data_IF_951566916730
#
_entry.id   IF_951566916730
#
_cell.length_a   1.000
_cell.length_b   1.000
_cell.length_c   1.000
_cell.angle_alpha   90.00
_cell.angle_beta   90.00
_cell.angle_gamma   90.00
#
_symmetry.space_group_name_H-M   'P 1'
#
loop_
_entity.id
_entity.type
_entity.pdbx_description
1 polymer ?
#
# COMPACT_ATOMS: atom_id res chain seq x y z
N UNK A 1 35.67 20.91 -21.88
CA UNK A 1 35.05 19.78 -21.09
C UNK A 1 33.43 19.94 -21.25
N UNK A 2 32.69 18.81 -21.84
CA UNK A 2 31.39 18.51 -21.91
C UNK A 2 30.32 19.04 -21.20
N UNK A 3 30.93 18.29 -19.77
CA UNK A 3 30.59 18.06 -18.72
C UNK A 3 29.93 19.56 -17.78
N UNK A 4 31.17 20.43 -17.55
CA UNK A 4 31.12 21.98 -17.26
C UNK A 4 30.13 22.71 -17.60
N UNK A 5 30.02 22.40 -19.35
CA UNK A 5 28.80 23.41 -20.17
C UNK A 5 27.46 22.36 -19.82
N UNK A 6 27.64 21.47 -19.40
CA UNK A 6 26.19 21.25 -19.37
C UNK A 6 25.47 21.05 -17.63
N UNK A 7 26.50 21.62 -16.68
CA UNK A 7 26.20 21.75 -15.66
C UNK A 7 25.85 20.09 -14.74
N UNK A 8 26.88 19.21 -15.16
CA UNK A 8 26.48 17.84 -14.91
C UNK A 8 26.27 17.77 -13.46
N UNK A 9 27.73 18.39 -12.78
CA UNK A 9 27.63 17.74 -11.22
C UNK A 9 26.33 19.29 -10.49
N UNK A 10 26.14 20.25 -10.54
CA UNK A 10 25.05 20.98 -9.92
C UNK A 10 23.71 19.93 -10.30
N UNK A 11 23.07 19.88 -11.36
CA UNK A 11 22.07 19.35 -11.85
C UNK A 11 22.37 17.59 -10.49
N UNK A 12 23.18 17.15 -10.54
CA UNK A 12 23.37 15.60 -9.54
C UNK A 12 22.69 16.27 -8.37
N UNK A 13 23.75 17.34 -7.62
CA UNK A 13 23.93 17.69 -6.63
C UNK A 13 22.11 18.25 -6.37
N UNK A 14 21.82 18.97 -7.43
CA UNK A 14 20.24 19.71 -6.91
C UNK A 14 19.59 18.52 -6.94
N UNK A 15 19.70 17.46 -7.86
CA UNK A 15 18.84 16.01 -7.93
C UNK A 15 18.90 15.53 -6.25
N UNK A 16 19.94 14.77 -5.66
CA UNK A 16 20.28 14.53 -4.90
C UNK A 16 19.81 14.43 -3.56
N UNK A 17 19.62 16.45 -3.29
CA UNK A 17 19.26 17.33 -2.36
C UNK A 17 17.47 16.88 -2.07
N UNK A 18 16.97 16.87 -3.26
CA UNK A 18 15.77 16.71 -3.33
C UNK A 18 15.11 15.08 -3.16
N UNK A 19 16.01 14.12 -3.64
CA UNK A 19 15.61 12.67 -3.35
C UNK A 19 15.85 12.35 -2.26
N UNK A 20 17.07 12.72 -1.21
CA UNK A 20 17.91 12.39 0.03
C UNK A 20 16.61 12.39 1.16
N UNK A 21 15.87 12.89 1.51
CA UNK A 21 14.32 12.89 2.52
C UNK A 21 13.61 12.07 2.02
N UNK A 22 13.34 11.44 0.82
CA UNK A 22 12.19 10.79 -0.16
C UNK A 22 13.46 8.72 0.20
N UNK A 23 14.53 8.54 0.56
CA UNK A 23 14.97 7.22 0.88
C UNK A 23 14.33 6.75 1.96
N UNK A 24 13.32 5.59 1.65
CA UNK A 24 13.04 4.63 2.73
C UNK A 24 14.53 4.07 3.14
N UNK A 25 14.56 4.49 4.77
CA UNK A 25 15.83 3.99 5.23
C UNK A 25 15.42 2.71 5.97
N UNK A 26 14.14 1.99 6.43
CA UNK A 26 13.90 1.37 7.25
C UNK A 26 12.19 0.79 6.41
N UNK A 27 12.71 -0.19 6.68
CA UNK A 27 10.83 -1.47 5.91
C UNK A 27 10.71 -2.22 6.75
N UNK A 28 9.50 -2.50 7.08
CA UNK A 28 8.65 -3.76 8.50
C UNK A 28 7.65 -4.39 7.28
N UNK A 29 7.90 -5.73 6.82
CA UNK A 29 6.56 -6.36 6.18
C UNK A 29 5.27 -6.62 6.88
N UNK A 30 4.05 -6.08 6.00
CA UNK A 30 3.01 -6.33 6.97
C UNK A 30 2.49 -7.55 7.25
N UNK A 31 2.22 -7.77 8.21
CA UNK A 31 1.34 -9.41 8.37
C UNK A 31 0.32 -10.04 7.72
N UNK A 32 0.22 -11.23 7.25
CA UNK A 32 -1.28 -11.92 6.14
C UNK A 32 -2.50 -10.83 6.56
N UNK A 33 -2.54 -11.23 5.16
CA UNK A 33 -4.30 -10.44 5.24
C UNK A 33 -4.79 -11.64 5.35
N UNK A 34 -6.08 -11.04 5.90
CA UNK A 34 -7.59 -11.98 5.74
C UNK A 34 -8.34 -11.23 4.62
N UNK A 35 -8.53 -12.10 3.88
CA UNK A 35 -9.29 -12.18 2.57
C UNK A 35 -10.99 -12.13 2.63
N UNK A 36 -12.27 -11.33 2.34
CA UNK A 36 -13.81 -11.50 2.37
C UNK A 36 -14.08 -11.31 0.80
N UNK A 37 -14.54 -11.93 0.24
CA UNK A 37 -15.18 -11.70 -1.02
C UNK A 37 -16.79 -11.15 -0.37
N UNK A 38 -16.99 -9.40 -0.55
CA UNK A 38 -18.26 -9.23 -0.89
C UNK A 38 -19.50 -9.69 -1.65
N UNK A 39 -20.67 -9.46 -1.41
CA UNK A 39 -21.52 -10.15 -2.12
C UNK A 39 -21.71 -8.68 -3.54
N UNK A 40 -21.52 -7.58 -3.23
CA UNK A 40 -22.03 -6.64 -3.81
C UNK A 40 -21.38 -5.18 -3.60
N UNK A 41 -20.72 -3.85 -4.36
CA UNK A 41 -20.26 -2.66 -4.00
C UNK A 41 -21.42 -1.38 -2.97
N UNK A 42 -22.66 -1.86 -2.84
CA UNK A 42 -22.92 -1.67 -1.73
C UNK A 42 -23.00 -2.35 -0.14
N UNK A 43 -22.66 -3.87 -0.41
CA UNK A 43 -22.60 -3.69 1.24
C UNK A 43 -21.46 -3.18 1.91
N UNK A 44 -21.78 -2.77 3.15
CA UNK A 44 -21.58 -2.15 4.10
C UNK A 44 -19.91 -2.97 4.44
N UNK A 45 -18.74 -2.32 4.00
CA UNK A 45 -17.73 -2.80 4.40
C UNK A 45 -17.00 -2.82 5.91
N UNK A 46 -16.89 -4.42 6.34
CA UNK A 46 -16.26 -4.62 7.13
C UNK A 46 -14.88 -4.01 7.98
N UNK A 47 -15.40 -2.23 8.54
CA UNK A 47 -13.72 -1.59 9.20
C UNK A 47 -13.94 -1.63 10.34
N UNK A 48 -14.87 -2.25 11.27
CA UNK A 48 -14.95 -1.99 12.55
C UNK A 48 -13.75 -2.53 13.14
N UNK A 49 -12.92 -2.29 14.39
CA UNK A 49 -11.53 -2.87 14.70
C UNK A 49 -11.75 -3.60 15.46
N UNK A 50 -12.76 -4.83 15.98
CA UNK A 50 -13.03 -5.08 17.16
C UNK A 50 -14.08 -6.65 16.04
N UNK A 51 -13.66 -6.29 15.17
CA UNK A 51 -14.68 -7.34 14.01
C UNK A 51 -13.26 -8.76 13.91
N UNK A 52 -14.37 -9.60 14.70
CA UNK A 52 -13.95 -11.18 14.24
C UNK A 52 -13.85 -11.23 12.84
N UNK A 53 -12.35 -11.77 12.63
CA UNK A 53 -12.16 -12.07 10.85
C UNK A 53 -11.22 -13.71 10.90
N UNK A 54 -11.36 -14.31 11.94
CA UNK A 54 -10.86 -15.58 12.35
C UNK A 54 -11.35 -16.43 10.88
N UNK A 55 -12.50 -16.64 10.70
CA UNK A 55 -13.17 -17.68 9.70
C UNK A 55 -12.81 -17.10 8.03
N UNK A 56 -12.31 -15.70 7.85
CA UNK A 56 -11.88 -15.24 6.71
C UNK A 56 -10.65 -16.09 5.71
N UNK A 57 -10.37 -16.42 4.71
CA UNK A 57 -9.27 -16.56 4.13
C UNK A 57 -8.02 -16.32 4.09
N UNK A 58 -7.34 -16.28 4.88
CA UNK A 58 -5.89 -16.15 4.30
C UNK A 58 -5.12 -16.03 3.27
N UNK A 59 -4.71 -15.01 3.17
CA UNK A 59 -4.13 -14.07 2.19
C UNK A 59 -2.51 -14.16 2.28
N UNK A 60 -1.46 -14.98 2.31
CA UNK A 60 0.09 -14.96 2.92
C UNK A 60 0.76 -14.03 1.41
N UNK A 61 1.36 -12.99 1.16
CA UNK A 61 2.41 -12.69 0.04
C UNK A 61 3.80 -13.30 0.15
N UNK A 62 3.89 -13.62 -1.59
CA UNK A 62 2.89 -13.22 -2.47
C UNK A 62 2.07 -14.50 -2.83
N UNK A 63 0.84 -13.95 -3.15
CA UNK A 63 -0.16 -14.94 -3.60
C UNK A 63 -0.52 -14.35 -4.72
N UNK A 64 -1.32 -15.41 -5.46
CA UNK A 64 -2.40 -15.17 -6.59
C UNK A 64 -3.74 -15.03 -6.05
N UNK A 65 -4.67 -13.92 -6.26
CA UNK A 65 -5.44 -13.88 -5.95
C UNK A 65 -6.64 -12.70 -6.74
N UNK A 66 -7.66 -12.42 -6.35
CA UNK A 66 -8.33 -11.21 -7.73
C UNK A 66 -9.29 -12.17 -8.16
N UNK A 67 -10.39 -11.77 -8.25
CA UNK A 67 -11.77 -12.12 -9.40
C UNK A 67 -11.89 -11.15 -10.31
N UNK A 68 -12.61 -11.35 -11.51
CA UNK A 68 -12.79 -10.60 -12.04
C UNK A 68 -14.50 -9.77 -11.39
N UNK A 69 -14.70 -8.59 -11.66
CA UNK A 69 -15.95 -8.15 -11.39
C UNK A 69 -16.41 -8.27 -9.50
N UNK A 70 -15.43 -8.04 -8.52
CA UNK A 70 -15.51 -8.76 -7.37
C UNK A 70 -14.83 -7.33 -6.29
N UNK A 71 -16.15 -7.54 -5.27
CA UNK A 71 -16.29 -6.77 -4.32
C UNK A 71 -15.41 -7.59 -2.93
N UNK A 72 -14.26 -6.69 -2.31
CA UNK A 72 -13.79 -7.81 -1.32
C UNK A 72 -13.13 -6.43 -0.14
N UNK A 73 -12.75 -7.54 0.97
CA UNK A 73 -11.94 -6.85 2.01
C UNK A 73 -10.96 -7.28 1.94
N UNK A 74 -9.99 -6.58 2.33
CA UNK A 74 -8.52 -7.34 3.11
C UNK A 74 -8.35 -6.44 4.18
N UNK A 75 -8.17 -7.27 5.39
CA UNK A 75 -8.00 -6.85 6.51
C UNK A 75 -6.85 -7.46 7.26
N UNK A 76 -6.08 -6.93 8.08
CA UNK A 76 -4.52 -7.42 8.48
C UNK A 76 -4.67 -6.76 9.96
N UNK A 77 -3.46 -6.82 10.62
CA UNK A 77 -3.34 -5.76 12.08
C UNK A 77 -2.27 -6.18 12.22
N UNK A 78 -1.44 -4.91 12.88
CA UNK A 78 0.06 -5.09 12.87
C UNK A 78 0.46 -3.67 14.74
N UNK A 79 1.38 -3.88 14.54
CA UNK A 79 2.11 -2.90 15.41
C UNK A 79 3.27 -2.02 14.68
N UNK A 80 3.03 -0.56 15.12
CA UNK A 80 4.52 0.09 14.43
C UNK A 80 5.53 -0.74 15.61
N UNK A 81 7.10 -0.60 15.37
CA UNK A 81 8.00 -1.05 16.05
C UNK A 81 8.36 0.52 16.96
N UNK A 82 8.88 0.19 17.96
CA UNK A 82 8.95 1.45 18.99
C UNK A 82 10.20 2.51 18.56
N UNK A 83 11.06 1.84 17.46
CA UNK A 83 11.87 2.74 17.19
C UNK A 83 11.34 3.64 15.50
N UNK A 84 9.99 3.55 15.24
CA UNK A 84 9.62 3.49 14.03
C UNK A 84 9.70 5.53 13.86
N UNK A 85 10.28 6.20 12.48
CA UNK A 85 10.29 7.37 12.58
C UNK A 85 9.28 8.11 12.27
N UNK A 86 9.08 9.26 12.74
CA UNK A 86 7.62 10.15 12.48
C UNK A 86 6.78 10.19 10.90
N UNK A 87 7.58 10.00 10.25
CA UNK A 87 7.21 10.13 8.82
C UNK A 87 7.17 8.40 7.88
N UNK A 88 6.09 7.69 8.02
CA UNK A 88 5.84 6.44 7.57
C UNK A 88 4.98 6.33 6.33
N UNK A 89 5.20 5.34 5.41
CA UNK A 89 4.51 5.15 4.28
C UNK A 89 3.49 3.80 4.51
N UNK A 90 2.64 3.60 3.92
CA UNK A 90 2.14 2.25 4.08
C UNK A 90 1.85 1.39 2.36
N UNK A 91 3.15 0.82 2.32
CA UNK A 91 3.16 0.10 0.65
C UNK A 91 2.18 -1.45 0.46
N UNK A 92 1.17 -0.74 -0.13
CA UNK A 92 0.01 -1.76 -0.19
C UNK A 92 0.12 -2.17 -2.24
N UNK A 93 0.91 -3.13 -2.45
CA UNK A 93 1.07 -3.44 -3.63
C UNK A 93 0.04 -4.66 -4.34
N UNK A 94 -1.38 -4.18 -4.41
CA UNK A 94 -2.01 -4.75 -4.48
C UNK A 94 -2.50 -5.76 -6.28
N UNK A 95 -1.08 -5.88 -6.50
CA UNK A 95 -1.08 -6.69 -7.63
C UNK A 95 -1.35 -5.77 -9.05
N UNK A 96 -0.68 -6.73 -9.93
CA UNK A 96 -1.16 -6.04 -11.13
C UNK A 96 -1.93 -6.67 -12.16
N UNK A 97 -2.67 -6.53 -12.61
CA UNK A 97 -4.19 -7.09 -13.59
C UNK A 97 -3.56 -7.14 -15.06
N UNK A 98 -2.45 -6.77 -15.72
CA UNK A 98 -2.31 -6.04 -16.94
C UNK A 98 -2.72 -4.81 -17.32
N UNK A 99 -3.14 -5.18 -18.54
CA UNK A 99 -3.92 -3.74 -19.18
C UNK A 99 -5.15 -2.90 -18.32
N UNK A 100 -5.46 -3.88 -17.16
CA UNK A 100 -6.63 -3.27 -16.44
C UNK A 100 -6.09 -2.03 -14.78
N UNK A 101 -6.54 -1.01 -14.48
CA UNK A 101 -6.08 -0.14 -13.59
C UNK A 101 -6.23 -0.76 -12.15
N UNK A 102 -7.26 -1.92 -11.86
CA UNK A 102 -7.46 -2.81 -10.80
C UNK A 102 -6.70 -3.58 -10.07
N UNK A 103 -6.76 -4.01 -8.98
CA UNK A 103 -8.29 -3.17 -7.85
C UNK A 103 -7.55 -1.99 -7.66
N UNK A 104 -8.93 -1.25 -6.90
CA UNK A 104 -8.83 -0.01 -6.46
C UNK A 104 -9.60 0.02 -5.04
N UNK A 105 -8.93 0.24 -4.32
CA UNK A 105 -9.72 0.08 -2.64
C UNK A 105 -9.63 1.65 -1.59
N UNK A 106 -10.92 1.94 -1.14
CA UNK A 106 -10.38 2.54 0.38
C UNK A 106 -9.65 2.12 1.50
N UNK A 107 -8.63 2.62 1.90
CA UNK A 107 -7.85 2.35 3.13
C UNK A 107 -8.70 2.51 4.22
N UNK A 108 -8.66 1.77 5.26
CA UNK A 108 -9.04 1.77 6.98
C UNK A 108 -8.28 1.64 7.46
N UNK A 109 -7.97 2.92 8.56
CA UNK A 109 -6.42 2.11 9.61
C UNK A 109 -7.69 2.40 10.84
N UNK A 110 -7.76 1.55 11.95
CA UNK A 110 -8.80 1.81 12.80
C UNK A 110 -10.22 2.19 12.95
N UNK A 111 -10.56 1.83 11.72
CA UNK A 111 -12.06 2.32 11.76
C UNK A 111 -12.10 3.62 10.77
N UNK A 112 -10.73 4.28 10.70
CA UNK A 112 -11.08 5.89 10.07
C UNK A 112 -10.53 5.18 8.75
N UNK A 113 -11.21 6.43 7.83
CA UNK A 113 -10.81 6.38 6.01
C UNK A 113 -9.27 7.51 6.22
N UNK A 114 -8.49 6.61 5.27
CA UNK A 114 -7.29 7.22 5.50
C UNK A 114 -6.77 7.61 3.95
N UNK A 115 -7.02 6.85 2.55
CA UNK A 115 -6.59 7.13 1.77
C UNK A 115 -7.45 5.96 0.34
N UNK A 116 -6.93 6.06 -0.54
CA UNK A 116 -7.86 5.53 -1.68
C UNK A 116 -6.24 4.72 -2.19
N UNK A 117 -6.07 3.27 -2.92
CA UNK A 117 -5.13 3.12 -3.14
C UNK A 117 -5.66 1.95 -4.82
N UNK A 118 -4.75 2.16 -5.33
CA UNK A 118 -4.63 1.42 -6.72
C UNK A 118 -3.33 0.66 -7.08
N UNK A 119 -3.14 0.13 -8.70
CA UNK A 119 -1.95 -0.05 -8.92
C UNK A 119 -1.11 0.98 -8.83
N UNK A 120 -1.62 2.42 -9.30
CA UNK A 120 -0.37 3.89 -9.46
C UNK A 120 0.16 4.24 -8.00
N UNK A 121 -1.33 4.24 -7.18
CA UNK A 121 -1.14 4.92 -5.93
C UNK A 121 -0.94 3.85 -4.82
N UNK A 122 -0.23 3.07 -4.87
CA UNK A 122 0.27 2.69 -3.79
C UNK A 122 0.75 2.80 -1.92
N UNK A 123 1.25 3.46 -2.21
CA UNK A 123 1.59 4.71 -1.23
C UNK A 123 0.86 6.08 -0.57
#
# INVERSE_FOLDING_TARGET
MHHTQRWTVEKIERRLALIAPLVYRQRWPLPPFRLRWLASPGEEPPIAPDLDDSAWERLAPPARWGRNRADFALRTSFCLPADAPPTLALYLPLGDAGDFSHPECLVYLDGQPLAACDRHHQE
#
